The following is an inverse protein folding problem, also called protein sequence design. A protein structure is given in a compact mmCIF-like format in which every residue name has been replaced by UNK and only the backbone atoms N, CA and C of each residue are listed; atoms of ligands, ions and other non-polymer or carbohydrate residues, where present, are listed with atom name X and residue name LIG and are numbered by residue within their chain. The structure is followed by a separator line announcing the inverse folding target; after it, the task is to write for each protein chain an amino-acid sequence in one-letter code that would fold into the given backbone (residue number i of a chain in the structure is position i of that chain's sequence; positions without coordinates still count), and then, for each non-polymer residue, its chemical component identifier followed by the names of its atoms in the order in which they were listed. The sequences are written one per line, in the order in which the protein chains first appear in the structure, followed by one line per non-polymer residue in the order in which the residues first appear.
data_IF_146094981942
#
_entry.id   IF_146094981942
#
_cell.length_a   1.000
_cell.length_b   1.000
_cell.length_c   1.000
_cell.angle_alpha   90.00
_cell.angle_beta   90.00
_cell.angle_gamma   90.00
#
_symmetry.space_group_name_H-M   'P 1'
#
loop_
_entity.id
_entity.type
_entity.pdbx_description
1 polymer ?
#
# COMPACT_ATOMS: atom_id res chain seq x y z
N UNK A 1 4.13 74.84 47.14
CA UNK A 1 2.94 75.75 46.77
C UNK A 1 2.47 74.61 45.56
N UNK A 2 1.28 74.34 46.17
CA UNK A 2 0.16 73.21 45.64
C UNK A 2 -0.37 73.94 44.37
N UNK A 3 -1.04 73.66 43.70
CA UNK A 3 -1.60 73.17 42.32
C UNK A 3 -1.56 72.53 41.06
N UNK A 4 -2.10 71.96 40.42
CA UNK A 4 -2.94 71.64 39.96
C UNK A 4 -3.94 72.46 38.77
N UNK A 5 -3.43 71.88 37.20
CA UNK A 5 -4.23 72.24 36.52
C UNK A 5 -5.30 71.10 35.37
N UNK A 6 -6.30 71.06 35.48
CA UNK A 6 -7.16 69.50 34.81
C UNK A 6 -7.22 70.59 32.92
N UNK A 7 -7.67 69.30 32.43
CA UNK A 7 -8.42 69.09 31.49
C UNK A 7 -9.55 67.55 31.35
N UNK A 8 -10.63 67.20 31.89
CA UNK A 8 -11.69 66.39 31.24
C UNK A 8 -12.04 66.26 30.53
N UNK A 9 -12.49 65.19 29.77
CA UNK A 9 -13.37 64.94 28.49
C UNK A 9 -14.56 64.54 28.83
N UNK A 10 -15.83 64.96 28.44
CA UNK A 10 -16.99 64.45 28.71
C UNK A 10 -17.76 63.40 27.89
N UNK A 11 -18.66 62.78 28.43
CA UNK A 11 -19.13 61.38 28.30
C UNK A 11 -20.90 62.34 28.01
N UNK A 12 -21.43 61.79 26.77
CA UNK A 12 -22.71 61.52 26.56
C UNK A 12 -22.87 60.51 25.54
N UNK A 13 -23.35 59.55 25.07
CA UNK A 13 -24.65 59.18 25.26
C UNK A 13 -25.29 58.71 24.14
N UNK A 14 -26.22 57.53 24.10
CA UNK A 14 -27.07 57.30 22.95
C UNK A 14 -27.99 58.34 22.10
N UNK A 15 -28.52 58.01 21.02
CA UNK A 15 -29.06 57.29 20.28
C UNK A 15 -29.88 57.63 18.36
N UNK A 16 -29.40 57.18 17.48
CA UNK A 16 -30.78 56.67 16.84
C UNK A 16 -31.12 57.78 15.74
N UNK A 17 -31.47 57.19 14.42
CA UNK A 17 -32.10 57.80 13.43
C UNK A 17 -31.85 58.74 12.44
N UNK A 18 -30.80 58.45 11.21
CA UNK A 18 -31.27 59.23 10.32
C UNK A 18 -29.83 58.80 9.26
N UNK A 19 -29.86 57.29 8.84
CA UNK A 19 -29.49 56.95 8.26
C UNK A 19 -29.89 55.52 7.42
N UNK A 20 -31.02 55.37 7.37
CA UNK A 20 -32.01 54.51 6.89
C UNK A 20 -32.73 54.97 5.26
N UNK A 21 -32.25 55.17 4.53
CA UNK A 21 -32.67 55.29 3.03
C UNK A 21 -31.26 55.58 2.22
N UNK A 22 -30.92 54.63 1.83
CA UNK A 22 -30.09 54.52 0.41
C UNK A 22 -28.62 53.22 0.95
N UNK A 23 -29.47 51.88 0.93
CA UNK A 23 -29.01 51.19 0.28
C UNK A 23 -28.88 49.95 0.85
N UNK A 24 -30.38 48.99 0.91
CA UNK A 24 -30.23 48.14 1.09
C UNK A 24 -31.81 47.82 0.47
N UNK A 25 -31.62 47.63 -0.85
CA UNK A 25 -32.70 46.12 -1.78
C UNK A 25 -32.29 45.81 -3.27
N UNK A 26 -31.37 44.96 -3.03
CA UNK A 26 -31.40 44.06 -4.37
C UNK A 26 -30.41 42.88 -3.30
N UNK A 27 -30.86 41.91 -2.71
CA UNK A 27 -31.31 39.93 -3.13
C UNK A 27 -30.22 39.42 -3.42
N UNK A 28 -29.28 39.10 -2.59
CA UNK A 28 -29.89 37.26 -1.80
C UNK A 28 -29.78 36.55 -2.94
N UNK A 29 -29.20 35.42 -3.71
CA UNK A 29 -29.15 34.82 -4.53
C UNK A 29 -28.14 34.14 -5.57
N UNK A 30 -26.94 33.63 -5.46
CA UNK A 30 -27.46 32.32 -5.85
C UNK A 30 -26.49 31.49 -5.33
N UNK A 31 -26.82 31.00 -3.93
CA UNK A 31 -26.45 28.95 -3.09
C UNK A 31 -26.25 28.49 -5.17
N UNK A 32 -25.05 28.10 -5.32
CA UNK A 32 -25.11 26.52 -6.21
C UNK A 32 -25.90 24.85 -5.45
N UNK A 33 -27.39 25.38 -6.00
CA UNK A 33 -28.36 25.08 -5.51
C UNK A 33 -28.34 23.49 -6.26
N UNK A 34 -27.20 22.76 -6.01
CA UNK A 34 -27.24 21.23 -6.40
C UNK A 34 -29.04 20.91 -7.22
N UNK A 35 -29.20 20.61 -8.36
CA UNK A 35 -29.56 20.19 -9.21
C UNK A 35 -29.35 18.98 -9.49
N UNK A 36 -29.26 17.93 -8.65
CA UNK A 36 -29.09 16.34 -9.48
C UNK A 36 -30.14 15.59 -10.37
N UNK A 37 -30.56 16.02 -11.45
CA UNK A 37 -31.53 15.25 -12.14
C UNK A 37 -30.58 13.82 -12.33
N UNK A 38 -31.01 12.70 -11.81
CA UNK A 38 -30.24 11.39 -12.27
C UNK A 38 -31.42 11.19 -13.09
N UNK A 39 -30.35 10.80 -14.79
CA UNK A 39 -30.96 9.96 -15.79
C UNK A 39 -29.30 9.48 -16.64
N UNK A 40 -29.17 8.30 -15.88
CA UNK A 40 -28.47 7.34 -16.49
C UNK A 40 -27.15 7.80 -17.49
N UNK A 41 -25.64 7.55 -16.19
CA UNK A 41 -24.32 6.68 -16.92
C UNK A 41 -23.67 7.64 -17.95
N UNK A 42 -22.42 8.37 -17.13
CA UNK A 42 -21.27 9.19 -17.65
C UNK A 42 -21.50 10.32 -17.03
N UNK A 43 -20.61 10.86 -16.28
CA UNK A 43 -20.30 12.39 -16.27
C UNK A 43 -18.68 12.88 -16.90
N UNK A 44 -18.38 13.32 -17.83
CA UNK A 44 -17.10 14.07 -18.67
C UNK A 44 -16.72 15.30 -18.15
N UNK A 45 -16.08 15.39 -17.36
CA UNK A 45 -15.46 16.93 -17.32
C UNK A 45 -14.21 17.44 -17.67
N UNK A 46 -14.49 18.01 -18.73
CA UNK A 46 -14.01 18.84 -19.67
C UNK A 46 -13.28 20.38 -18.49
N UNK A 47 -12.29 20.21 -18.49
CA UNK A 47 -11.67 21.45 -18.13
C UNK A 47 -10.61 22.01 -19.51
N UNK A 48 -11.53 23.22 -19.45
CA UNK A 48 -10.55 24.35 -20.34
C UNK A 48 -9.94 25.20 -19.81
N UNK A 49 -8.53 25.47 -19.54
CA UNK A 49 -8.19 26.80 -19.05
C UNK A 49 -7.94 27.79 -20.39
N UNK A 50 -8.76 29.03 -20.13
CA UNK A 50 -8.12 30.11 -20.65
C UNK A 50 -6.74 30.67 -20.66
N UNK A 51 -6.33 30.23 -21.74
CA UNK A 51 -4.53 30.89 -22.30
C UNK A 51 -5.18 32.53 -22.05
N UNK A 52 -4.38 33.42 -21.34
CA UNK A 52 -4.09 34.49 -21.32
C UNK A 52 -3.21 34.93 -22.37
N UNK A 53 -3.54 35.79 -23.66
CA UNK A 53 -2.67 36.34 -24.54
C UNK A 53 -2.25 37.45 -24.41
N UNK A 54 -0.92 37.29 -24.31
CA UNK A 54 0.18 38.58 -24.42
C UNK A 54 1.44 38.51 -24.94
N UNK A 55 1.16 38.83 -26.15
CA UNK A 55 2.38 39.16 -27.22
C UNK A 55 3.31 40.61 -26.92
N UNK A 56 4.64 40.36 -26.89
CA UNK A 56 5.28 41.84 -27.49
C UNK A 56 6.57 40.72 -27.82
N UNK A 57 7.03 41.72 -28.74
CA UNK A 57 8.36 41.34 -29.94
C UNK A 57 9.71 42.06 -29.84
N UNK A 58 10.52 41.18 -29.69
CA UNK A 58 11.97 42.28 -30.37
C UNK A 58 12.54 40.81 -30.60
N UNK A 59 13.21 41.59 -32.08
CA UNK A 59 14.41 40.52 -33.68
C UNK A 59 15.67 41.49 -32.67
N UNK A 60 16.66 41.16 -32.94
CA UNK A 60 17.25 39.50 -33.54
C UNK A 60 18.83 39.40 -33.50
N UNK A 61 19.42 38.28 -33.25
CA UNK A 61 20.77 38.01 -34.08
C UNK A 61 22.08 38.62 -33.92
N UNK A 62 23.17 37.86 -34.33
CA UNK A 62 23.56 36.33 -34.83
C UNK A 62 24.84 35.60 -34.66
N UNK A 63 25.04 34.89 -35.23
CA UNK A 63 26.72 33.85 -35.22
C UNK A 63 27.24 32.82 -34.02
N UNK A 64 27.43 31.96 -34.10
CA UNK A 64 28.24 31.28 -35.54
C UNK A 64 28.78 29.26 -34.99
N UNK A 65 28.14 28.81 -35.98
CA UNK A 65 29.03 27.39 -36.63
C UNK A 65 29.88 27.09 -35.89
N UNK A 66 30.26 25.50 -35.83
CA UNK A 66 30.31 24.27 -37.33
C UNK A 66 30.44 22.84 -36.15
N UNK A 67 29.55 21.83 -36.55
CA UNK A 67 30.02 21.00 -37.59
C UNK A 67 31.15 20.29 -37.05
N UNK A 68 31.65 18.75 -36.87
CA UNK A 68 31.46 17.54 -38.06
C UNK A 68 32.04 16.22 -37.26
N UNK A 69 31.20 15.22 -37.49
CA UNK A 69 31.25 13.86 -38.66
C UNK A 69 32.36 12.79 -38.11
N UNK A 70 32.59 11.55 -37.64
CA UNK A 70 32.08 10.16 -38.72
C UNK A 70 31.86 9.25 -37.97
N UNK A 71 30.83 8.21 -37.72
CA UNK A 71 30.12 7.16 -38.39
C UNK A 71 31.26 5.57 -38.43
N UNK A 72 31.10 4.89 -38.15
CA UNK A 72 31.25 3.11 -39.01
C UNK A 72 30.00 2.25 -38.32
N UNK A 73 29.57 1.56 -39.58
CA UNK A 73 29.24 0.12 -39.93
C UNK A 73 28.92 -0.94 -38.81
N UNK A 74 27.80 -1.35 -38.58
CA UNK A 74 27.57 -2.29 -39.59
C UNK A 74 27.74 -3.64 -39.31
N UNK A 75 27.81 -4.93 -39.03
CA UNK A 75 27.45 -6.16 -39.65
C UNK A 75 25.94 -7.28 -39.02
N UNK A 76 25.02 -7.68 -40.23
CA UNK A 76 24.14 -8.93 -39.76
C UNK A 76 24.67 -10.08 -40.36
N UNK A 77 23.88 -11.28 -39.31
CA UNK A 77 24.06 -12.09 -39.67
C UNK A 77 22.86 -13.25 -38.85
N UNK A 78 22.19 -13.39 -39.54
CA UNK A 78 21.18 -15.16 -39.86
C UNK A 78 20.92 -15.73 -40.94
N UNK A 79 20.85 -16.80 -40.72
CA UNK A 79 20.07 -18.07 -40.50
C UNK A 79 21.35 -19.17 -40.59
N UNK A 80 20.62 -20.30 -39.59
CA UNK A 80 20.69 -21.79 -40.08
C UNK A 80 19.83 -22.60 -39.48
N UNK A 81 19.25 -23.25 -40.12
CA UNK A 81 18.35 -24.69 -39.56
C UNK A 81 19.52 -26.04 -39.63
N UNK A 82 18.98 -27.06 -39.18
CA UNK A 82 18.34 -28.33 -39.55
C UNK A 82 18.97 -29.34 -38.77
N UNK A 83 18.80 -30.80 -39.33
CA UNK A 83 17.98 -31.67 -38.10
C UNK A 83 18.47 -32.61 -37.43
N UNK A 84 17.93 -33.43 -36.92
CA UNK A 84 17.75 -35.15 -36.64
C UNK A 84 17.87 -35.18 -34.88
N UNK A 85 16.78 -36.08 -34.56
CA UNK A 85 16.32 -37.44 -34.86
C UNK A 85 15.12 -38.05 -34.13
N UNK A 86 13.90 -38.57 -34.98
CA UNK A 86 13.01 -39.39 -34.59
C UNK A 86 13.14 -40.69 -33.89
N UNK A 87 12.57 -40.88 -33.08
CA UNK A 87 12.52 -42.88 -32.66
C UNK A 87 11.51 -42.86 -32.35
N UNK A 88 10.36 -43.56 -32.87
CA UNK A 88 9.38 -43.96 -32.52
C UNK A 88 8.99 -45.44 -32.29
N UNK A 89 7.77 -45.56 -32.09
CA UNK A 89 7.17 -47.40 -31.93
C UNK A 89 7.99 -48.05 -30.53
N UNK A 90 6.78 -48.97 -29.93
CA UNK A 90 6.08 -49.47 -30.45
C UNK A 90 5.08 -49.89 -28.94
N UNK A 91 3.90 -49.48 -29.52
CA UNK A 91 3.05 -50.42 -28.80
C UNK A 91 2.31 -51.94 -28.82
N UNK A 92 2.64 -52.54 -27.96
CA UNK A 92 2.06 -54.10 -27.99
C UNK A 92 0.85 -54.41 -27.28
N UNK A 93 -0.57 -53.85 -28.20
CA UNK A 93 -1.57 -55.29 -27.98
C UNK A 93 -1.42 -56.50 -27.63
N UNK A 94 -2.36 -57.33 -26.75
CA UNK A 94 -2.27 -58.81 -26.97
C UNK A 94 -3.56 -59.14 -26.45
N UNK A 95 -4.74 -59.45 -27.04
CA UNK A 95 -5.79 -59.78 -26.61
C UNK A 95 -5.79 -61.97 -25.95
N UNK A 96 -6.72 -62.40 -26.05
CA UNK A 96 -7.16 -62.51 -24.80
C UNK A 96 -6.91 -64.34 -24.33
N UNK A 97 -7.26 -64.73 -23.56
CA UNK A 97 -7.32 -66.14 -22.54
C UNK A 97 -8.57 -66.15 -21.91
N UNK A 98 -9.12 -67.04 -22.54
CA UNK A 98 -10.47 -67.67 -21.56
C UNK A 98 -10.36 -68.71 -21.11
N UNK A 99 -10.85 -68.54 -19.73
CA UNK A 99 -10.64 -69.72 -18.53
C UNK A 99 -12.47 -69.72 -17.62
N UNK A 100 -12.97 -70.86 -17.69
CA UNK A 100 -14.37 -70.51 -17.40
C UNK A 100 -14.50 -70.76 -15.65
N UNK A 101 -14.85 -70.07 -15.31
CA UNK A 101 -16.10 -70.11 -13.80
C UNK A 101 -15.50 -70.99 -12.64
N UNK A 102 -15.80 -70.51 -11.19
CA UNK A 102 -17.49 -70.43 -10.54
C UNK A 102 -17.63 -68.87 -9.64
N UNK A 103 -19.08 -69.23 -9.76
CA UNK A 103 -19.99 -68.54 -9.03
C UNK A 103 -19.85 -67.93 -7.55
N UNK A 104 -19.70 -66.78 -7.35
CA UNK A 104 -19.55 -66.40 -5.71
C UNK A 104 -20.83 -65.43 -5.95
N UNK A 105 -21.81 -65.24 -4.73
CA UNK A 105 -22.41 -64.29 -4.56
C UNK A 105 -22.07 -63.73 -3.67
N UNK A 106 -21.45 -62.78 -4.19
CA UNK A 106 -21.03 -61.08 -3.25
C UNK A 106 -22.04 -60.13 -3.13
N UNK A 107 -22.88 -60.63 -1.36
CA UNK A 107 -23.97 -58.85 -1.44
C UNK A 107 -23.47 -57.97 -0.87
N UNK A 108 -23.85 -56.55 -1.62
CA UNK A 108 -23.07 -55.52 -1.80
C UNK A 108 -24.03 -54.56 -0.70
N UNK A 109 -23.42 -54.79 0.10
CA UNK A 109 -23.57 -53.78 1.36
C UNK A 109 -23.05 -52.32 1.07
N UNK A 110 -24.48 -51.85 1.28
CA UNK A 110 -24.16 -49.95 1.09
C UNK A 110 -23.81 -49.04 1.84
N UNK A 111 -22.61 -49.08 2.47
CA UNK A 111 -22.65 -47.93 3.39
C UNK A 111 -22.65 -47.08 2.92
N UNK A 112 -24.07 -46.12 3.42
CA UNK A 112 -24.37 -44.68 2.90
C UNK A 112 -23.12 -44.11 4.14
N UNK A 113 -21.97 -43.18 3.53
CA UNK A 113 -21.36 -42.73 5.07
C UNK A 113 -21.63 -41.24 4.71
N UNK A 114 -22.56 -40.99 5.92
CA UNK A 114 -23.28 -39.37 6.00
C UNK A 114 -22.10 -38.73 6.51
N UNK A 115 -21.78 -38.10 5.46
CA UNK A 115 -20.34 -36.89 6.07
C UNK A 115 -21.31 -35.45 6.95
N UNK A 116 -21.24 -35.87 7.47
CA UNK A 116 -21.78 -34.44 8.94
C UNK A 116 -20.16 -33.36 8.77
N UNK A 117 -20.69 -32.42 7.80
CA UNK A 117 -19.54 -31.16 7.85
C UNK A 117 -20.22 -30.54 8.61
N UNK A 118 -19.41 -30.69 9.82
CA UNK A 118 -19.60 -29.92 11.32
C UNK A 118 -18.86 -28.87 10.73
N UNK A 119 -19.94 -27.69 10.27
CA UNK A 119 -19.12 -26.42 10.20
C UNK A 119 -18.95 -25.63 11.77
N UNK A 120 -17.97 -25.65 11.83
CA UNK A 120 -17.49 -25.28 13.01
C UNK A 120 -17.32 -23.78 12.69
N UNK A 121 -18.54 -22.97 12.79
CA UNK A 121 -18.67 -21.30 13.15
C UNK A 121 -17.28 -21.28 14.22
N UNK A 122 -15.95 -20.77 13.15
CA UNK A 122 -14.70 -20.08 13.72
C UNK A 122 -15.56 -18.60 14.45
N UNK A 123 -15.26 -18.18 15.64
CA UNK A 123 -15.66 -16.88 16.34
C UNK A 123 -14.56 -15.83 15.80
N UNK A 124 -15.64 -14.97 15.22
CA UNK A 124 -15.66 -13.89 14.56
C UNK A 124 -13.75 -13.32 14.69
N UNK A 125 -12.84 -13.39 13.81
CA UNK A 125 -11.42 -12.72 14.27
C UNK A 125 -11.39 -11.32 14.31
N UNK A 126 -10.61 -11.00 15.25
CA UNK A 126 -10.62 -9.64 15.63
C UNK A 126 -9.79 -9.03 15.75
N UNK A 127 -9.68 -7.41 15.91
CA UNK A 127 -8.25 -6.53 16.01
C UNK A 127 -7.56 -7.28 17.62
N UNK A 128 -5.49 -7.46 17.48
CA UNK A 128 -5.74 -8.42 18.64
C UNK A 128 -5.69 -9.46 18.66
N UNK A 129 -6.32 -10.39 18.13
CA UNK A 129 -5.99 -11.83 18.45
C UNK A 129 -4.95 -11.98 17.37
N UNK A 130 -4.82 -13.45 17.24
CA UNK A 130 -4.09 -14.10 16.57
C UNK A 130 -4.68 -14.52 15.50
N UNK A 131 -4.09 -14.16 14.27
CA UNK A 131 -4.00 -14.58 12.57
C UNK A 131 -3.88 -15.81 12.77
N UNK A 132 -3.99 -16.45 10.96
CA UNK A 132 -3.80 -17.79 10.90
C UNK A 132 -2.40 -18.06 10.62
N UNK A 133 -1.57 -16.78 10.53
CA UNK A 133 -0.43 -16.57 10.06
C UNK A 133 0.52 -16.55 11.47
N UNK A 134 0.08 -16.66 12.28
CA UNK A 134 0.64 -16.70 13.53
C UNK A 134 0.74 -15.08 13.82
N UNK A 135 0.67 -14.09 13.68
CA UNK A 135 0.50 -12.77 13.84
C UNK A 135 -0.43 -12.05 13.91
N UNK A 136 -0.38 -10.98 14.62
CA UNK A 136 -1.25 -10.48 15.32
C UNK A 136 -2.16 -9.27 14.76
N UNK A 137 -3.22 -10.13 14.29
CA UNK A 137 -4.10 -8.67 13.28
C UNK A 137 -4.59 -7.45 14.26
N UNK A 138 -4.16 -6.38 13.11
CA UNK A 138 -4.11 -5.20 13.83
C UNK A 138 -4.94 -4.35 12.86
N UNK A 139 -5.74 -4.82 11.93
CA UNK A 139 -6.53 -4.09 10.92
C UNK A 139 -7.34 -5.14 10.30
N UNK A 140 -8.69 -4.31 10.57
CA UNK A 140 -9.66 -4.86 9.44
C UNK A 140 -10.34 -4.09 8.25
N UNK A 141 -10.23 -4.35 7.15
CA UNK A 141 -10.88 -4.04 5.86
C UNK A 141 -12.24 -4.19 5.20
N UNK A 142 -13.30 -4.17 5.92
CA UNK A 142 -14.63 -4.54 5.68
C UNK A 142 -15.11 -4.20 3.73
N UNK A 143 -14.75 -3.36 3.46
CA UNK A 143 -14.92 -2.98 2.34
C UNK A 143 -13.92 -4.02 0.91
N UNK A 144 -12.77 -4.83 1.33
CA UNK A 144 -12.18 -5.49 0.92
C UNK A 144 -12.90 -6.59 0.74
N UNK A 145 -13.50 -7.55 -0.21
CA UNK A 145 -13.67 -8.97 -0.22
C UNK A 145 -13.35 -10.17 0.53
N UNK A 146 -14.23 -11.65 0.76
CA UNK A 146 -13.50 -12.40 1.66
C UNK A 146 -12.32 -12.85 1.48
N UNK A 147 -11.07 -12.88 2.07
CA UNK A 147 -9.69 -13.61 1.68
C UNK A 147 -8.71 -12.31 1.59
N UNK A 148 -9.23 -11.13 1.92
CA UNK A 148 -8.79 -9.73 1.93
C UNK A 148 -9.09 -8.62 2.90
N UNK A 149 -9.25 -8.95 3.65
CA UNK A 149 -10.19 -8.52 4.93
C UNK A 149 -9.25 -7.92 5.96
N UNK A 150 -8.50 -9.03 6.43
CA UNK A 150 -7.67 -9.17 7.73
C UNK A 150 -6.06 -8.95 7.48
N UNK A 151 -5.24 -7.73 8.44
CA UNK A 151 -3.82 -7.39 8.02
C UNK A 151 -3.28 -8.21 9.40
N UNK A 152 -2.34 -8.95 9.76
CA UNK A 152 -1.45 -9.42 10.32
C UNK A 152 -0.22 -9.16 10.19
N UNK A 153 0.31 -9.15 11.69
CA UNK A 153 1.92 -8.68 11.69
C UNK A 153 2.49 -9.74 12.06
N UNK A 154 3.82 -9.87 11.61
CA UNK A 154 4.57 -10.52 12.48
C UNK A 154 4.72 -10.27 13.86
N UNK A 155 5.35 -11.82 14.54
CA UNK A 155 5.67 -11.32 15.80
C UNK A 155 7.49 -10.52 16.03
N UNK A 156 7.72 -9.90 17.14
CA UNK A 156 9.02 -9.68 17.08
C UNK A 156 9.60 -10.67 17.54
N UNK A 157 10.93 -10.34 16.81
CA UNK A 157 12.03 -11.24 16.44
C UNK A 157 11.49 -12.55 15.12
N UNK A 158 10.71 -12.09 14.22
CA UNK A 158 10.26 -12.83 13.34
C UNK A 158 11.21 -13.92 12.66
N UNK A 159 12.77 -13.04 12.50
CA UNK A 159 13.12 -14.20 12.36
C UNK A 159 14.19 -14.84 12.82
N UNK A 160 13.51 -15.27 13.98
CA UNK A 160 14.14 -16.08 15.63
C UNK A 160 13.13 -16.49 16.15
N UNK A 161 12.20 -16.90 15.50
CA UNK A 161 11.45 -17.84 15.88
C UNK A 161 10.28 -17.11 16.83
N UNK A 162 10.57 -16.00 17.14
CA UNK A 162 9.16 -15.12 17.39
C UNK A 162 10.35 -15.07 19.24
N UNK A 163 11.18 -15.13 19.40
CA UNK A 163 12.11 -15.08 20.77
C UNK A 163 11.54 -13.55 21.40
N UNK A 164 11.26 -12.81 20.91
CA UNK A 164 11.25 -11.54 21.71
C UNK A 164 12.56 -10.41 21.59
N UNK A 165 13.17 -11.08 20.51
CA UNK A 165 14.96 -10.34 20.26
C UNK A 165 14.05 -8.86 18.98
N UNK A 166 14.84 -7.95 18.60
CA UNK A 166 14.82 -7.15 17.61
C UNK A 166 14.52 -7.81 16.43
N UNK A 167 13.61 -7.17 15.53
CA UNK A 167 13.72 -7.99 13.74
C UNK A 167 14.78 -7.13 13.62
N UNK A 168 14.83 -7.43 12.35
CA UNK A 168 16.32 -7.52 11.22
C UNK A 168 16.34 -5.89 11.02
N UNK A 169 17.95 -5.42 10.87
CA UNK A 169 17.58 -4.42 10.14
C UNK A 169 18.60 -4.37 8.62
N UNK A 170 17.93 -3.96 7.50
CA UNK A 170 18.55 -4.01 6.73
C UNK A 170 17.98 -3.12 5.30
N UNK A 171 19.10 -2.71 4.61
CA UNK A 171 18.75 -1.99 3.39
C UNK A 171 17.56 -2.03 2.91
N UNK A 172 16.60 -1.04 2.16
CA UNK A 172 14.98 -0.92 1.64
C UNK A 172 15.38 -1.93 0.37
N UNK A 173 16.44 -1.82 -0.88
CA UNK A 173 16.01 -2.68 -2.00
C UNK A 173 17.37 -1.86 -2.44
N UNK A 174 17.32 -1.85 -3.73
CA UNK A 174 18.63 -1.15 -4.30
C UNK A 174 18.42 0.16 -4.96
N UNK A 175 19.71 1.15 -4.05
CA UNK A 175 19.62 2.35 -3.89
C UNK A 175 20.18 2.71 -5.31
N UNK A 176 19.71 4.25 -5.57
CA UNK A 176 19.87 4.56 -7.37
C UNK A 176 19.09 4.12 -8.54
N UNK A 177 17.98 3.25 -8.12
CA UNK A 177 17.04 2.67 -9.05
C UNK A 177 15.84 3.37 -8.71
N UNK A 178 15.32 3.75 -9.85
CA UNK A 178 13.90 3.89 -9.31
C UNK A 178 12.46 2.58 -9.64
N UNK A 179 12.06 1.84 -9.13
CA UNK A 179 10.78 1.58 -8.97
C UNK A 179 9.74 1.65 -9.33
N UNK A 180 8.86 2.06 -10.58
CA UNK A 180 7.87 3.11 -10.45
C UNK A 180 6.81 2.08 -10.03
N UNK A 181 7.00 1.07 -10.07
CA UNK A 181 5.47 -0.15 -9.84
C UNK A 181 5.94 0.10 -7.75
N UNK A 182 6.45 0.36 -7.28
CA UNK A 182 6.64 -0.08 -5.96
C UNK A 182 6.40 1.60 -5.21
N UNK A 183 5.29 2.25 -5.76
CA UNK A 183 5.13 3.62 -5.72
C UNK A 183 3.38 3.39 -5.10
N UNK A 184 2.83 2.20 -4.93
CA UNK A 184 2.00 2.23 -4.35
C UNK A 184 1.80 2.62 -2.77
N UNK A 185 1.07 3.65 -2.48
CA UNK A 185 0.78 3.57 -1.06
C UNK A 185 -0.67 3.43 -0.28
N UNK A 186 -1.43 2.87 -0.69
CA UNK A 186 -2.25 2.79 -0.06
C UNK A 186 -2.57 1.15 0.86
N UNK A 187 -3.90 0.64 1.71
CA UNK A 187 -4.31 -0.33 2.04
C UNK A 187 -4.43 -1.21 1.10
N UNK A 188 -3.84 -2.76 0.95
CA UNK A 188 -3.65 -3.46 -0.07
C UNK A 188 -2.39 -3.31 -1.26
N UNK A 189 -1.43 -2.59 -1.17
CA UNK A 189 -0.56 -1.96 -1.57
C UNK A 189 0.84 -3.06 -1.43
N UNK A 190 1.01 -3.40 -0.14
CA UNK A 190 2.20 -3.90 -0.01
C UNK A 190 2.20 -4.73 -0.74
N UNK A 191 1.68 -6.01 -1.08
CA UNK A 191 2.18 -7.44 -1.94
C UNK A 191 2.86 -6.74 -3.32
N UNK A 192 2.19 -5.79 -3.86
CA UNK A 192 2.48 -5.27 -5.53
C UNK A 192 3.84 -4.75 -5.48
N UNK A 193 3.73 -3.86 -4.50
CA UNK A 193 5.38 -3.18 -4.29
C UNK A 193 6.26 -4.02 -3.79
N UNK A 194 5.87 -5.18 -3.07
CA UNK A 194 7.35 -6.62 -2.84
C UNK A 194 7.67 -6.90 -3.51
N UNK A 195 6.97 -7.33 -4.76
CA UNK A 195 7.23 -8.07 -6.31
C UNK A 195 7.23 -6.81 -6.61
N UNK A 196 7.54 -5.99 -6.95
CA UNK A 196 8.23 -4.81 -7.97
C UNK A 196 9.90 -4.67 -7.36
N UNK A 197 9.72 -4.52 -6.04
CA UNK A 197 11.23 -4.62 -5.44
C UNK A 197 11.99 -5.69 -5.74
N UNK A 198 11.25 -7.22 -5.75
CA UNK A 198 12.17 -8.66 -5.99
C UNK A 198 12.52 -8.59 -7.32
N UNK A 199 11.74 -8.06 -7.98
CA UNK A 199 11.59 -7.73 -9.48
C UNK A 199 13.08 -7.01 -9.77
N UNK A 200 12.84 -5.70 -9.40
CA UNK A 200 14.42 -4.97 -9.76
C UNK A 200 15.15 -4.83 -8.54
N UNK A 201 14.97 -5.08 -8.04
CA UNK A 201 16.19 -5.60 -6.77
C UNK A 201 16.54 -6.89 -6.21
N UNK A 202 16.65 -8.33 -6.95
CA UNK A 202 16.56 -9.38 -6.53
C UNK A 202 17.53 -9.68 -5.74
N UNK A 203 17.11 -9.97 -4.13
CA UNK A 203 18.34 -9.94 -2.96
C UNK A 203 17.21 -10.76 -2.12
N UNK A 204 18.36 -11.88 -0.93
CA UNK A 204 17.80 -12.10 0.32
C UNK A 204 18.08 -11.46 1.31
N UNK A 205 18.79 -10.55 1.45
CA UNK A 205 19.03 -9.73 2.31
C UNK A 205 18.46 -8.01 2.07
N UNK A 206 17.70 -7.78 1.52
CA UNK A 206 16.86 -6.02 1.23
C UNK A 206 15.56 -6.46 1.76
N UNK A 207 15.13 -5.56 2.01
CA UNK A 207 13.80 -5.51 3.08
C UNK A 207 12.63 -6.43 2.64
N UNK A 208 13.01 -6.05 1.16
CA UNK A 208 11.56 -7.14 0.79
C UNK A 208 12.07 -8.88 0.42
N UNK A 209 13.43 -8.76 -0.04
CA UNK A 209 13.67 -10.02 0.52
C UNK A 209 13.68 -11.22 1.09
N UNK A 210 14.04 -10.45 2.53
CA UNK A 210 13.87 -11.17 3.74
C UNK A 210 12.53 -11.47 4.38
N UNK A 211 11.78 -10.41 3.81
CA UNK A 211 10.27 -10.60 4.34
C UNK A 211 9.49 -11.32 3.52
N UNK A 212 9.97 -11.87 1.89
CA UNK A 212 9.11 -12.86 1.24
C UNK A 212 9.97 -14.24 1.52
N UNK A 213 11.35 -14.21 1.85
CA UNK A 213 11.81 -15.31 2.67
C UNK A 213 10.95 -16.31 3.55
N UNK A 214 9.88 -15.31 4.51
CA UNK A 214 9.33 -15.42 5.93
C UNK A 214 8.49 -16.63 5.76
N UNK A 215 8.13 -17.61 6.05
CA UNK A 215 7.39 -18.18 6.12
C UNK A 215 7.07 -18.74 7.64
N UNK A 216 5.71 -18.98 7.83
CA UNK A 216 5.37 -19.62 9.24
C UNK A 216 3.55 -19.70 8.77
N UNK A 217 3.40 -21.03 10.46
CA UNK A 217 2.65 -21.48 9.92
C UNK A 217 1.80 -22.52 8.55
N UNK A 218 2.68 -22.65 7.66
CA UNK A 218 2.35 -22.84 6.05
C UNK A 218 2.09 -21.96 5.54
N UNK A 219 2.14 -20.66 5.55
CA UNK A 219 1.53 -19.38 4.84
C UNK A 219 3.47 -18.53 4.44
N UNK A 220 3.07 -18.26 3.02
CA UNK A 220 4.55 -18.15 2.30
C UNK A 220 4.12 -16.22 2.00
N UNK A 221 2.72 -16.16 1.78
CA UNK A 221 2.20 -14.70 1.19
C UNK A 221 2.55 -13.44 2.22
N UNK A 222 3.72 -13.28 2.87
CA UNK A 222 4.42 -12.56 3.49
C UNK A 222 4.48 -11.25 2.51
N UNK A 223 4.43 -9.99 3.13
CA UNK A 223 4.97 -8.88 1.91
C UNK A 223 5.71 -7.37 2.94
N UNK A 224 6.42 -6.65 2.74
CA UNK A 224 6.54 -5.58 3.00
C UNK A 224 5.55 -4.53 2.93
N UNK A 225 4.90 -3.89 4.83
CA UNK A 225 3.85 -3.33 4.26
C UNK A 225 4.34 -2.18 3.11
N UNK A 226 2.43 -1.57 2.73
CA UNK A 226 2.94 0.13 2.13
C UNK A 226 2.91 1.13 3.61
N UNK A 227 3.45 2.11 2.59
CA UNK A 227 3.56 3.07 3.88
C UNK A 227 2.30 3.07 4.43
N UNK A 228 0.45 3.24 4.09
CA UNK A 228 -0.67 3.22 4.56
C UNK A 228 -0.80 2.00 5.46
N UNK A 229 -0.31 1.13 5.55
CA UNK A 229 -0.35 0.08 6.19
C UNK A 229 0.14 -0.18 7.48
N UNK A 230 1.28 0.07 7.03
CA UNK A 230 2.37 0.95 8.00
C UNK A 230 1.24 1.63 9.61
N UNK A 231 1.20 3.00 8.26
CA UNK A 231 0.03 3.86 9.29
C UNK A 231 -1.21 3.17 10.37
N UNK A 232 -2.27 2.45 9.43
CA UNK A 232 -2.77 1.69 9.88
C UNK A 232 -2.38 0.81 11.57
N UNK A 233 -1.19 0.43 11.41
CA UNK A 233 -0.43 -0.30 12.56
C UNK A 233 -0.29 0.70 13.50
N UNK A 234 0.16 1.83 13.14
CA UNK A 234 0.69 2.88 13.73
C UNK A 234 -0.52 3.18 15.04
N UNK A 235 -2.10 3.63 14.02
CA UNK A 235 -2.59 4.23 14.45
C UNK A 235 -3.49 3.11 15.61
N UNK A 236 -3.49 1.44 15.03
CA UNK A 236 -3.67 0.64 16.30
C UNK A 236 -2.87 0.84 17.43
N UNK A 237 -1.33 1.04 17.59
CA UNK A 237 -0.56 0.75 18.76
C UNK A 237 -1.18 2.17 19.66
N UNK A 238 -1.07 3.68 18.23
CA UNK A 238 -1.18 5.14 19.49
C UNK A 238 -3.03 5.11 20.04
N UNK A 239 -4.06 4.05 19.93
CA UNK A 239 -5.17 3.94 19.61
C UNK A 239 -5.90 5.42 19.22
N UNK A 240 -5.26 6.00 17.65
CA UNK A 240 -5.94 6.83 17.03
C UNK A 240 -7.00 6.52 16.02
N UNK A 241 -8.12 6.80 15.76
CA UNK A 241 -9.27 6.96 14.97
C UNK A 241 -9.44 8.34 14.45
N UNK A 242 -9.03 9.39 14.41
CA UNK A 242 -9.19 10.37 14.39
C UNK A 242 -8.54 10.86 13.12
N UNK A 243 -7.21 10.74 13.09
CA UNK A 243 -6.29 11.53 12.46
C UNK A 243 -6.08 10.02 10.96
N UNK A 244 -5.59 11.41 10.42
CA UNK A 244 -5.47 10.36 8.51
C UNK A 244 -3.88 9.57 8.97
N UNK A 245 -2.99 10.39 9.28
CA UNK A 245 -1.64 10.20 9.67
C UNK A 245 -1.66 9.95 11.18
N UNK A 246 -0.90 8.91 11.24
CA UNK A 246 -0.70 8.57 12.83
C UNK A 246 -0.33 9.84 13.30
N UNK A 247 -1.09 10.28 15.28
CA UNK A 247 -0.41 11.48 15.87
C UNK A 247 0.54 10.83 17.06
N UNK A 248 1.49 11.16 17.28
CA UNK A 248 2.79 11.15 18.30
C UNK A 248 2.02 11.51 19.74
N UNK A 249 1.03 12.62 19.67
CA UNK A 249 0.42 12.98 20.82
C UNK A 249 -0.90 12.23 21.18
N UNK A 250 -0.76 11.15 21.63
CA UNK A 250 -1.66 10.47 22.14
C UNK A 250 -0.93 8.96 22.98
N UNK A 251 -1.61 8.53 23.27
CA UNK A 251 -1.08 7.19 24.38
C UNK A 251 -0.64 5.92 23.30
N UNK A 252 0.43 5.72 23.69
CA UNK A 252 1.73 4.74 22.82
C UNK A 252 1.55 3.77 23.58
N UNK A 253 1.04 2.94 23.07
CA UNK A 253 1.03 1.14 23.46
C UNK A 253 1.78 0.33 22.05
N UNK A 254 2.79 0.44 22.48
CA UNK A 254 4.23 -0.64 21.44
C UNK A 254 3.49 -1.84 21.96
N UNK A 255 3.08 -2.70 22.67
CA UNK A 255 2.52 -4.07 22.94
C UNK A 255 1.40 -4.47 22.34
N UNK A 256 2.05 -5.30 21.13
CA UNK A 256 1.12 -5.81 19.94
C UNK A 256 1.11 -7.36 20.49
N UNK A 257 -0.01 -7.74 21.38
CA UNK A 257 0.22 -9.32 22.03
C UNK A 257 1.41 -9.85 22.83
N UNK A 258 1.79 -8.63 23.65
CA UNK A 258 3.12 -8.94 24.14
C UNK A 258 4.33 -8.32 23.82
N UNK A 259 4.56 -8.28 22.73
CA UNK A 259 5.20 -7.40 21.36
C UNK A 259 5.49 -6.71 21.37
N UNK A 260 6.92 -5.59 21.61
CA UNK A 260 7.42 -4.51 21.17
C UNK A 260 7.45 -3.67 19.39
N UNK A 261 6.78 -2.80 19.28
CA UNK A 261 7.05 -1.86 17.95
C UNK A 261 7.76 -0.82 18.59
N UNK A 262 8.54 -0.72 18.62
CA UNK A 262 9.14 1.13 18.81
C UNK A 262 9.72 1.83 18.07
N UNK A 263 10.86 0.95 17.39
CA UNK A 263 11.39 1.57 16.07
C UNK A 263 10.81 2.17 14.55
N UNK A 264 11.69 2.81 13.85
CA UNK A 264 11.72 2.95 12.13
C UNK A 264 11.80 1.64 11.50
N UNK A 265 10.49 1.91 11.09
CA UNK A 265 10.12 0.54 9.99
C UNK A 265 10.17 1.06 8.51
N UNK A 266 11.05 -0.03 7.39
CA UNK A 266 10.76 0.20 6.20
C UNK A 266 9.08 -0.13 5.56
N UNK A 267 8.36 0.98 4.97
CA UNK A 267 7.25 0.58 3.80
C UNK A 267 8.00 0.22 2.60
N UNK A 268 7.27 -0.49 1.66
CA UNK A 268 7.59 -1.09 0.52
C UNK A 268 7.08 -0.14 -0.77
N UNK A 269 6.75 1.55 -0.10
CA UNK A 269 6.12 2.48 -0.92
C UNK A 269 7.45 3.31 -1.14
N UNK A 270 7.60 2.98 -2.11
CA UNK A 270 9.10 3.98 -3.04
C UNK A 270 8.26 5.43 -3.02
N UNK A 271 9.39 6.72 -2.83
CA UNK A 271 9.48 8.13 -3.33
C UNK A 271 10.32 8.04 -3.98
N UNK A 272 11.51 7.75 -4.21
CA UNK A 272 12.57 8.11 -5.77
C UNK A 272 13.58 7.06 -5.80
N UNK A 273 14.71 7.09 -6.93
CA UNK A 273 15.41 6.65 -6.83
C UNK A 273 16.61 5.99 -5.85
N UNK A 274 16.12 7.33 -4.96
CA UNK A 274 17.42 7.07 -3.87
C UNK A 274 16.83 6.89 -2.28
N UNK A 275 15.23 7.48 -1.80
CA UNK A 275 14.40 7.36 -1.21
C UNK A 275 13.34 6.13 -0.97
N UNK A 276 12.89 6.01 0.32
CA UNK A 276 11.79 5.01 0.27
C UNK A 276 10.43 5.75 1.73
N UNK A 277 9.50 5.49 2.01
CA UNK A 277 9.27 5.64 2.98
C UNK A 277 9.29 5.02 4.70
N UNK A 278 9.47 5.73 5.66
CA UNK A 278 9.33 4.87 6.79
C UNK A 278 8.67 5.07 7.34
N UNK A 279 8.46 4.40 8.57
CA UNK A 279 7.42 5.01 9.82
C UNK A 279 8.41 4.84 11.11
N UNK A 280 8.43 6.06 12.24
CA UNK A 280 8.67 5.68 13.41
C UNK A 280 7.87 5.27 14.20
N UNK A 281 7.33 4.46 15.21
CA UNK A 281 6.29 4.36 15.72
C UNK A 281 6.17 5.12 17.06
N UNK A 282 7.31 5.48 17.59
CA UNK A 282 7.30 6.20 18.83
C UNK A 282 6.75 7.35 18.47
N UNK A 283 6.84 7.87 17.38
CA UNK A 283 6.05 9.08 16.82
C UNK A 283 5.54 9.42 16.06
N UNK A 284 5.00 8.36 15.47
CA UNK A 284 4.04 8.60 14.11
C UNK A 284 4.62 9.15 12.82
N UNK A 285 5.87 9.67 12.57
CA UNK A 285 6.95 9.87 11.52
C UNK A 285 6.87 8.93 10.75
N UNK A 286 6.22 9.59 9.87
CA UNK A 286 6.04 8.82 8.83
C UNK A 286 6.78 9.98 7.42
N UNK A 287 7.84 9.07 7.02
CA UNK A 287 8.65 10.43 5.96
C UNK A 287 9.61 9.01 4.87
N UNK A 288 10.28 10.35 4.21
CA UNK A 288 11.47 9.97 3.41
C UNK A 288 12.64 9.09 4.51
N UNK A 289 13.17 8.01 3.88
CA UNK A 289 14.33 7.71 4.84
C UNK A 289 15.44 6.70 3.73
N UNK A 290 16.64 7.35 3.13
CA UNK A 290 17.59 7.20 2.46
C UNK A 290 17.75 5.19 2.28
N UNK A 291 17.57 4.71 0.92
CA UNK A 291 17.57 3.23 0.67
C UNK A 291 18.38 2.41 0.99
N UNK A 292 19.71 3.39 1.33
CA UNK A 292 21.16 2.76 1.40
C UNK A 292 21.54 2.68 2.69
N UNK A 293 20.19 3.18 3.61
CA UNK A 293 20.67 3.04 5.13
C UNK A 293 19.75 1.94 5.60
N UNK A 294 19.84 1.10 6.76
CA UNK A 294 19.50 0.11 7.28
C UNK A 294 18.30 0.77 7.96
N UNK A 295 17.16 -0.03 7.85
CA UNK A 295 15.58 0.38 8.87
C UNK A 295 15.11 -1.00 9.50
N UNK A 296 14.42 -1.45 10.86
CA UNK A 296 13.78 -2.29 10.83
C UNK A 296 12.63 -2.99 9.96
N UNK A 297 12.07 -4.01 9.77
CA UNK A 297 11.12 -5.00 8.82
C UNK A 297 10.56 -5.62 9.68
N UNK A 298 9.20 -5.38 9.03
CA UNK A 298 8.33 -6.88 9.73
C UNK A 298 7.20 -7.16 8.68
N UNK A 299 7.36 -8.08 8.53
CA UNK A 299 6.29 -9.19 7.53
C UNK A 299 4.92 -8.63 8.26
N UNK A 300 4.08 -8.48 7.11
CA UNK A 300 2.43 -8.47 7.11
C UNK A 300 1.89 -9.28 6.47
N UNK A 301 0.89 -9.47 6.62
CA UNK A 301 -0.36 -10.61 5.84
C UNK A 301 -1.37 -10.57 5.86
N UNK A 302 -1.94 -10.46 4.63
CA UNK A 302 -3.68 -10.28 4.34
C UNK A 302 -4.11 -11.39 4.19
N UNK A 303 -5.48 -11.58 4.69
CA UNK A 303 -6.49 -12.63 4.47
C UNK A 303 -7.64 -12.67 4.64
#
# INVERSE_FOLDING_TARGET
MFAVDVCNLPETGLSTDLIVIGLLTLVVGVFMTRWVRRSSGRLSIVVAPLLLIGGLTAAAAPSSCAETITAATTTTSAPTTSPNTTTSVATTTSAPTTTVAPTTTSTTTTTTTTTTTTTTTLAPLSVGSTGPGGGTIFYIDLTQPDGERYFEIACEGWNNSCDGTNDPEVAWGCSGVDIGDATGNGIGKGPANTAAILAACPSTTNAAGVVDAYTKNGYSDWFLPSKDELNALCKWVHNDNVNTVCNSNRAFNPIVNGRIIINSYWSSTQINATDAYNLYFQQGDLGPYGKGNINFVRPFRRF
#
